data_IF_820508523270
#
_entry.id   IF_820508523270
#
_cell.length_a   1.000
_cell.length_b   1.000
_cell.length_c   1.000
_cell.angle_alpha   90.00
_cell.angle_beta   90.00
_cell.angle_gamma   90.00
#
_symmetry.space_group_name_H-M   'P 1'
#
loop_
_entity.id
_entity.type
_entity.pdbx_description
1 polymer ?
#
# COMPACT_ATOMS: atom_id res chain seq x y z
N UNK A 1 6.38 8.76 -9.55
CA UNK A 1 5.86 10.08 -8.88
C UNK A 1 6.92 10.57 -7.84
N UNK A 2 7.79 11.60 -7.65
CA UNK A 2 7.68 11.84 -6.37
C UNK A 2 6.81 12.57 -5.73
N UNK A 3 6.86 11.80 -3.97
CA UNK A 3 5.75 12.40 -3.32
C UNK A 3 6.90 13.08 -2.10
N UNK A 4 6.05 14.62 -2.08
CA UNK A 4 6.62 16.00 -1.00
C UNK A 4 6.20 15.72 0.14
N UNK A 5 6.25 14.73 0.89
CA UNK A 5 5.34 14.66 2.35
C UNK A 5 6.76 14.50 3.92
N UNK A 6 6.61 15.34 4.50
CA UNK A 6 7.22 14.79 5.97
C UNK A 6 6.96 13.59 6.35
N UNK A 7 7.89 13.62 7.26
CA UNK A 7 7.80 11.99 7.99
C UNK A 7 6.74 11.60 8.43
N UNK A 8 6.41 12.09 9.41
CA UNK A 8 4.78 11.75 10.02
C UNK A 8 3.85 11.88 8.99
N UNK A 9 3.68 12.36 8.34
CA UNK A 9 2.61 12.15 6.91
C UNK A 9 3.15 11.08 6.25
N UNK A 10 4.38 10.87 6.01
CA UNK A 10 5.15 9.73 4.98
C UNK A 10 4.37 8.32 6.14
N UNK A 11 4.82 8.10 7.20
CA UNK A 11 4.23 7.01 7.87
C UNK A 11 2.97 6.91 7.76
N UNK A 12 2.46 7.61 8.25
CA UNK A 12 0.66 7.93 8.86
C UNK A 12 0.17 7.20 7.12
N UNK A 13 0.15 7.56 5.80
CA UNK A 13 0.12 7.34 4.65
C UNK A 13 0.38 5.68 4.65
N UNK A 14 2.02 5.10 4.60
CA UNK A 14 2.48 3.95 4.93
C UNK A 14 2.01 2.85 5.78
N UNK A 15 1.40 3.61 7.19
CA UNK A 15 0.58 3.12 8.03
C UNK A 15 -0.93 2.77 7.12
N UNK A 16 -1.80 3.04 6.61
CA UNK A 16 -2.93 3.75 6.09
C UNK A 16 -3.15 2.65 5.21
N UNK A 17 -2.05 2.44 3.95
CA UNK A 17 -1.54 1.57 2.82
C UNK A 17 -1.86 -0.05 3.01
N UNK A 18 -0.76 0.12 4.38
CA UNK A 18 -0.74 -1.24 4.39
C UNK A 18 -1.93 -1.65 5.66
N UNK A 19 -2.92 -1.09 5.99
CA UNK A 19 -4.07 -1.64 6.42
C UNK A 19 -4.82 -1.78 5.59
N UNK A 20 -4.78 -1.16 4.47
CA UNK A 20 -6.01 -1.28 3.39
C UNK A 20 -5.57 -2.46 2.74
N UNK A 21 -4.72 -2.82 2.51
CA UNK A 21 -3.79 -4.14 1.77
C UNK A 21 -4.09 -5.14 2.64
N UNK A 22 -4.32 -5.17 3.82
CA UNK A 22 -5.02 -6.27 4.44
C UNK A 22 -6.41 -6.47 4.46
N UNK A 23 -7.32 -5.66 4.43
CA UNK A 23 -8.43 -5.55 4.05
C UNK A 23 -8.92 -6.27 2.85
N UNK A 24 -8.48 -5.55 1.80
CA UNK A 24 -8.53 -5.83 0.45
C UNK A 24 -8.15 -7.09 0.03
N UNK A 25 -6.81 -7.50 0.48
CA UNK A 25 -6.28 -8.34 0.42
C UNK A 25 -7.61 -9.77 0.58
N UNK A 26 -7.89 -9.86 2.10
CA UNK A 26 -9.04 -10.44 2.84
C UNK A 26 -10.13 -10.50 1.71
N UNK A 27 -10.80 -9.55 1.58
CA UNK A 27 -11.82 -9.29 1.11
C UNK A 27 -11.94 -9.99 -0.80
N UNK A 28 -10.66 -9.88 -1.60
CA UNK A 28 -10.53 -10.65 -2.71
C UNK A 28 -9.77 -12.23 -2.39
N UNK A 29 -9.57 -12.26 -1.44
CA UNK A 29 -9.50 -14.22 -1.43
C UNK A 29 -11.13 -14.57 -0.72
N UNK A 30 -11.53 -14.08 -0.28
CA UNK A 30 -13.18 -13.73 -0.21
C UNK A 30 -13.89 -14.14 -1.14
N UNK A 31 -13.91 -13.22 -2.00
CA UNK A 31 -14.57 -12.29 -2.88
C UNK A 31 -13.63 -12.81 -4.83
N UNK A 32 -13.18 -14.59 -5.33
CA UNK A 32 -12.42 -14.51 -5.87
C UNK A 32 -13.05 -13.69 -7.34
N UNK A 33 -14.02 -13.78 -7.71
CA UNK A 33 -14.85 -12.46 -9.06
C UNK A 33 -14.82 -11.05 -9.18
N UNK A 34 -14.28 -10.36 -7.97
CA UNK A 34 -13.88 -9.59 -8.02
C UNK A 34 -13.02 -8.12 -8.41
N UNK A 35 -11.82 -9.11 -9.52
CA UNK A 35 -11.14 -8.35 -9.75
C UNK A 35 -11.41 -8.17 -11.45
N UNK A 36 -12.35 -8.19 -11.90
CA UNK A 36 -12.86 -7.52 -13.07
C UNK A 36 -14.04 -6.20 -12.86
N UNK A 37 -14.32 -6.33 -11.92
CA UNK A 37 -15.32 -4.84 -11.25
C UNK A 37 -14.53 -3.42 -11.13
N UNK A 38 -14.84 -3.15 -12.45
CA UNK A 38 -14.03 -1.42 -12.66
C UNK A 38 -14.41 -0.84 -11.13
N UNK A 39 -13.35 0.12 -11.02
CA UNK A 39 -13.32 1.24 -9.63
C UNK A 39 -12.96 0.51 -8.48
N UNK A 40 -12.73 -1.54 -8.19
CA UNK A 40 -12.39 -1.79 -7.15
C UNK A 40 -10.94 -1.66 -7.40
N UNK A 41 -10.17 -0.87 -6.33
CA UNK A 41 -8.40 -0.93 -6.34
C UNK A 41 -8.07 -2.39 -5.31
N UNK A 42 -6.69 -3.04 -6.60
CA UNK A 42 -6.65 -4.35 -6.29
C UNK A 42 -5.61 -4.34 -4.95
N UNK A 43 -5.62 -5.16 -4.30
CA UNK A 43 -4.18 -5.82 -3.60
C UNK A 43 -3.05 -5.65 -4.00
N UNK A 44 -2.70 -5.54 -5.52
CA UNK A 44 -1.79 -5.61 -6.07
C UNK A 44 -1.12 -3.86 -6.45
N UNK A 45 -2.23 -3.08 -6.57
CA UNK A 45 -2.28 -1.82 -6.60
C UNK A 45 -1.91 -0.98 -5.44
N UNK A 46 -2.49 -1.53 -4.55
CA UNK A 46 -2.00 -0.99 -2.67
C UNK A 46 -0.36 -1.04 -2.94
N UNK A 47 0.04 -2.20 -2.67
CA UNK A 47 0.93 -3.10 -3.04
C UNK A 47 2.48 -1.95 -3.11
N UNK A 48 1.66 -1.65 -4.78
CA UNK A 48 3.23 -1.33 -5.44
C UNK A 48 2.97 0.39 -5.07
N UNK A 49 1.84 1.08 -4.88
CA UNK A 49 1.50 2.28 -3.96
C UNK A 49 2.91 2.16 -2.92
N UNK A 50 2.27 1.69 -1.76
CA UNK A 50 3.19 1.39 -0.88
C UNK A 50 4.57 1.12 -0.48
N UNK A 51 4.97 0.53 -1.57
CA UNK A 51 6.61 0.30 -1.56
C UNK A 51 7.39 0.65 -2.66
N UNK A 52 6.51 1.47 -3.39
CA UNK A 52 6.55 2.96 -4.33
C UNK A 52 7.77 3.95 -3.55
N UNK A 53 6.30 4.72 -2.69
CA UNK A 53 6.86 5.47 -1.51
C UNK A 53 7.74 5.05 -0.25
N UNK A 54 7.53 3.55 -0.10
CA UNK A 54 8.78 3.11 0.75
C UNK A 54 9.90 3.12 0.44
N UNK A 55 10.05 2.74 -1.23
CA UNK A 55 11.52 2.90 -1.77
C UNK A 55 11.96 4.53 -1.60
N UNK A 56 10.81 5.48 -1.76
CA UNK A 56 11.32 6.40 -1.42
C UNK A 56 12.27 7.22 -0.40
N UNK A 57 11.55 6.72 0.61
CA UNK A 57 11.98 6.63 1.82
C UNK A 57 12.18 5.76 3.00
N UNK A 58 13.16 4.61 2.36
CA UNK A 58 13.65 3.80 2.94
C UNK A 58 14.74 4.23 3.98
N UNK A 59 15.37 5.42 3.75
CA UNK A 59 16.72 5.12 4.80
C UNK A 59 16.29 6.23 5.85
N UNK A 60 15.11 6.72 5.73
CA UNK A 60 14.12 7.43 7.09
C UNK A 60 13.56 6.34 8.10
N UNK A 61 13.24 5.14 7.34
CA UNK A 61 12.34 4.40 7.80
C UNK A 61 12.83 3.10 7.56
N UNK A 62 14.29 2.74 7.80
CA UNK A 62 14.76 0.79 7.72
C UNK A 62 13.97 -0.02 8.16
N UNK A 63 13.47 0.26 9.14
CA UNK A 63 12.44 -0.88 10.01
C UNK A 63 11.10 -1.68 9.03
N UNK A 64 11.00 -0.59 8.19
CA UNK A 64 9.28 -0.86 7.36
C UNK A 64 9.85 -2.07 6.36
N UNK A 65 9.26 -2.84 6.19
CA UNK A 65 9.31 -4.05 5.28
C UNK A 65 8.58 -3.55 3.70
N UNK A 66 8.81 -4.03 2.65
CA UNK A 66 8.27 -3.96 1.56
C UNK A 66 7.36 -5.26 1.59
N UNK A 67 5.63 -5.29 1.03
CA UNK A 67 4.84 -5.90 1.00
C UNK A 67 5.81 -6.68 -0.04
N UNK A 68 5.07 -7.95 -0.10
CA UNK A 68 5.16 -9.53 -0.94
C UNK A 68 4.38 -9.62 -1.53
#
# INVERSE_FOLDING_TARGET
>A
MKIELNNEETLNILHALRSEFMSVKLYFEENQNEQERIGVTTPEEIRDTYNTILKQTKEEFPMLNYIK
#
